data_IF_976670812992
#
_entry.id   IF_976670812992
#
_cell.length_a   1.000
_cell.length_b   1.000
_cell.length_c   1.000
_cell.angle_alpha   90.00
_cell.angle_beta   90.00
_cell.angle_gamma   90.00
#
_symmetry.space_group_name_H-M   'P 1'
#
loop_
_entity.id
_entity.type
_entity.pdbx_description
1 polymer ?
#
# COMPACT_ATOMS: atom_id res chain seq x y z
N UNK A 1 -16.66 -19.37 15.70
CA UNK A 1 -17.13 -20.45 14.15
C UNK A 1 -15.59 -19.86 13.41
N UNK A 2 -14.97 -20.61 12.73
CA UNK A 2 -13.52 -20.43 12.14
C UNK A 2 -14.62 -20.60 10.41
N UNK A 3 -14.99 -19.69 10.11
CA UNK A 3 -14.44 -19.24 8.84
C UNK A 3 -13.26 -19.50 7.73
N UNK A 4 -13.41 -20.77 7.54
CA UNK A 4 -12.35 -21.20 7.07
C UNK A 4 -12.53 -20.79 5.28
N UNK A 5 -11.39 -20.02 4.65
CA UNK A 5 -11.23 -19.56 3.38
C UNK A 5 -11.24 -20.48 2.71
N UNK A 6 -12.58 -20.56 1.83
CA UNK A 6 -12.98 -21.74 0.98
C UNK A 6 -11.60 -21.84 -0.30
N UNK A 7 -11.31 -23.29 -0.41
CA UNK A 7 -10.08 -23.44 -0.64
C UNK A 7 -10.08 -23.09 -2.48
N UNK A 8 -11.04 -22.62 -2.74
CA UNK A 8 -11.50 -22.48 -3.98
C UNK A 8 -10.68 -20.40 -4.44
N UNK A 9 -10.97 -19.78 -3.55
CA UNK A 9 -10.28 -18.51 -3.13
C UNK A 9 -8.56 -18.79 -2.88
N UNK A 10 -7.88 -19.51 -2.93
CA UNK A 10 -6.39 -19.83 -2.80
C UNK A 10 -5.88 -20.15 -4.22
N UNK A 11 -6.71 -20.40 -4.98
CA UNK A 11 -6.29 -20.85 -6.51
C UNK A 11 -6.89 -20.13 -7.47
N UNK A 12 -7.62 -18.52 -7.17
CA UNK A 12 -7.96 -18.01 -8.05
C UNK A 12 -7.13 -16.47 -8.35
N UNK A 13 -7.31 -16.23 -9.25
CA UNK A 13 -6.49 -15.07 -10.48
C UNK A 13 -5.73 -14.04 -9.24
N UNK A 14 -7.03 -13.37 -8.58
CA UNK A 14 -6.36 -12.70 -7.51
C UNK A 14 -5.29 -13.04 -6.31
N UNK A 15 -5.49 -14.06 -5.63
CA UNK A 15 -4.81 -14.82 -5.05
C UNK A 15 -3.77 -14.93 -5.52
N UNK A 16 -2.98 -15.55 -6.71
CA UNK A 16 -1.62 -15.24 -7.14
C UNK A 16 -0.92 -13.97 -7.71
N UNK A 17 -1.99 -13.29 -8.04
CA UNK A 17 -1.78 -11.76 -8.39
C UNK A 17 -0.87 -11.31 -6.84
N UNK A 18 -1.82 -11.10 -5.73
CA UNK A 18 -1.64 -10.86 -4.46
C UNK A 18 -0.31 -11.29 -3.74
N UNK A 19 -0.01 -12.91 -4.04
CA UNK A 19 1.33 -13.48 -3.65
C UNK A 19 2.14 -13.08 -4.53
N UNK A 20 2.49 -12.98 -5.72
CA UNK A 20 3.18 -12.58 -6.90
C UNK A 20 3.13 -10.64 -6.21
N UNK A 21 2.83 -10.04 -5.88
CA UNK A 21 2.57 -8.48 -5.72
C UNK A 21 3.46 -8.37 -4.06
N UNK A 22 2.80 -9.50 -2.99
CA UNK A 22 3.45 -9.30 -2.09
C UNK A 22 4.85 -9.99 -2.03
N UNK A 23 5.44 -10.68 -2.82
CA UNK A 23 6.75 -11.29 -2.87
C UNK A 23 7.65 -9.93 -3.89
N UNK A 24 6.84 -9.29 -4.30
CA UNK A 24 7.45 -8.13 -5.10
C UNK A 24 7.60 -6.89 -4.14
N UNK A 25 7.01 -6.56 -3.21
CA UNK A 25 7.34 -5.32 -2.23
C UNK A 25 8.18 -5.81 -1.30
N UNK A 26 8.37 -7.44 -0.96
CA UNK A 26 9.37 -7.72 0.32
C UNK A 26 10.73 -7.99 0.04
N UNK A 27 11.02 -7.48 -1.80
CA UNK A 27 12.38 -7.66 -2.15
C UNK A 27 13.00 -6.50 -3.08
N UNK A 28 13.49 -5.25 -2.45
CA UNK A 28 13.31 -3.74 -3.73
C UNK A 28 14.78 -3.68 -3.61
N UNK A 29 15.70 -5.12 -3.64
CA UNK A 29 17.30 -4.77 -3.84
C UNK A 29 18.05 -6.19 -3.62
N UNK A 30 17.56 -7.15 -3.53
CA UNK A 30 18.71 -8.52 -2.84
C UNK A 30 18.41 -9.54 -3.80
N UNK A 31 18.87 -9.90 -4.97
CA UNK A 31 18.78 -11.35 -5.73
C UNK A 31 17.85 -11.94 -5.93
N UNK A 32 17.49 -11.17 -7.43
CA UNK A 32 16.56 -13.05 -7.93
C UNK A 32 17.84 -14.09 -7.75
N UNK A 33 17.41 -14.71 -6.74
CA UNK A 33 17.05 -16.63 -6.95
C UNK A 33 15.82 -16.38 -7.40
N UNK A 34 15.76 -17.25 -8.48
CA UNK A 34 14.22 -18.05 -9.00
C UNK A 34 13.68 -18.22 -8.04
N UNK A 35 12.56 -17.55 -7.93
CA UNK A 35 11.10 -18.33 -7.09
C UNK A 35 10.31 -18.40 -8.47
N UNK A 36 10.35 -19.83 -8.80
CA UNK A 36 8.99 -19.83 -9.72
C UNK A 36 8.21 -19.44 -9.78
N UNK A 37 7.40 -18.12 -9.70
CA UNK A 37 6.38 -17.60 -9.51
C UNK A 37 5.49 -17.42 -11.07
N UNK A 38 4.49 -17.55 -11.54
CA UNK A 38 3.64 -17.68 -11.82
C UNK A 38 4.36 -16.28 -12.68
N UNK A 39 4.98 -16.03 -14.02
CA UNK A 39 5.66 -14.94 -14.85
C UNK A 39 4.50 -14.01 -15.18
N UNK A 40 3.28 -14.64 -15.59
CA UNK A 40 2.03 -14.40 -16.12
C UNK A 40 1.50 -13.31 -15.03
N UNK A 41 1.51 -12.99 -13.75
CA UNK A 41 1.20 -11.26 -12.72
C UNK A 41 2.18 -11.08 -13.05
N UNK A 42 3.72 -10.55 -13.10
CA UNK A 42 4.90 -10.39 -12.41
C UNK A 42 4.66 -8.79 -13.01
N UNK A 43 4.27 -8.38 -14.40
CA UNK A 43 4.23 -7.46 -15.09
C UNK A 43 2.85 -6.30 -14.37
N UNK A 44 2.15 -7.23 -13.88
CA UNK A 44 0.78 -6.25 -12.97
C UNK A 44 1.40 -6.17 -11.92
N UNK A 45 2.24 -6.82 -11.13
CA UNK A 45 2.42 -6.86 -10.38
C UNK A 45 3.43 -5.23 -9.20
N UNK A 46 4.24 -5.31 -11.13
CA UNK A 46 4.90 -3.98 -11.23
C UNK A 46 4.37 -2.77 -11.38
N UNK A 47 3.57 -3.21 -11.76
CA UNK A 47 2.52 -1.67 -11.99
C UNK A 47 2.10 -1.42 -11.29
N UNK A 48 1.41 -2.10 -10.77
CA UNK A 48 0.56 -1.56 -8.97
C UNK A 48 1.35 -1.54 -7.96
N UNK A 49 2.98 -2.27 -8.13
CA UNK A 49 3.68 -1.37 -7.15
C UNK A 49 4.05 -0.03 -7.55
N UNK A 50 3.94 0.50 -8.64
CA UNK A 50 4.30 2.13 -9.30
C UNK A 50 3.10 2.99 -9.20
N UNK A 51 1.96 2.22 -9.46
CA UNK A 51 0.23 3.17 -8.63
C UNK A 51 0.85 3.20 -7.32
N UNK A 52 1.35 2.53 -6.26
CA UNK A 52 1.01 2.70 -5.37
C UNK A 52 2.07 3.68 -4.63
N UNK A 53 3.61 3.83 -4.99
CA UNK A 53 4.64 4.56 -4.91
C UNK A 53 4.49 5.96 -5.93
N UNK A 54 3.86 5.63 -6.32
CA UNK A 54 3.62 7.20 -7.34
C UNK A 54 2.40 8.21 -6.75
N UNK A 55 0.73 7.26 -6.50
CA UNK A 55 -0.15 7.67 -5.63
C UNK A 55 0.09 7.98 -4.45
N UNK A 56 1.49 7.53 -3.32
CA UNK A 56 1.91 8.00 -2.57
C UNK A 56 2.86 9.13 -1.92
N UNK A 57 3.41 9.95 -3.43
CA UNK A 57 3.82 11.09 -3.37
C UNK A 57 3.19 12.47 -3.86
N UNK A 58 1.84 11.86 -4.41
CA UNK A 58 0.77 13.22 -4.71
C UNK A 58 0.03 13.76 -3.79
N UNK A 59 0.11 13.31 -2.77
CA UNK A 59 -0.48 14.72 -1.37
C UNK A 59 0.10 15.88 -1.36
N UNK A 60 0.03 16.63 -1.67
CA UNK A 60 -0.48 18.02 -1.84
C UNK A 60 -1.24 18.19 -0.25
N UNK A 61 -0.70 17.47 0.92
CA UNK A 61 -0.99 18.10 1.91
C UNK A 61 -1.37 19.59 2.21
N UNK A 62 -2.79 18.99 2.69
CA UNK A 62 -3.62 20.64 3.12
C UNK A 62 -2.68 20.84 4.04
N UNK A 63 -2.65 22.38 4.00
CA UNK A 63 -1.96 22.98 4.98
C UNK A 63 -2.82 23.50 6.21
N UNK A 64 -2.57 22.68 7.25
CA UNK A 64 -3.00 22.66 8.41
C UNK A 64 -1.82 22.64 9.54
N UNK A 65 -0.50 23.06 9.35
CA UNK A 65 0.42 23.15 10.38
C UNK A 65 0.18 24.35 11.00
N UNK A 66 -0.23 24.34 12.22
CA UNK A 66 -0.67 24.81 13.70
C UNK A 66 1.55 25.49 13.77
N UNK A 67 1.31 26.42 13.11
CA UNK A 67 2.45 27.27 13.61
C UNK A 67 2.91 27.82 15.44
N UNK A 68 3.10 26.98 15.87
CA UNK A 68 3.18 27.79 17.17
C UNK A 68 5.17 26.79 17.71
N UNK A 69 5.79 26.72 16.65
CA UNK A 69 7.22 26.26 17.50
C UNK A 69 8.02 27.77 17.30
N UNK A 70 8.40 28.39 18.63
CA UNK A 70 9.08 29.53 19.06
C UNK A 70 10.72 29.12 18.48
N UNK A 71 10.92 30.35 17.18
CA UNK A 71 12.18 30.19 17.00
C UNK A 71 13.26 30.13 18.52
N UNK A 72 14.01 29.38 18.93
CA UNK A 72 14.98 29.82 19.85
C UNK A 72 16.11 29.69 19.19
N UNK A 73 16.85 30.95 19.31
CA UNK A 73 17.78 31.42 18.50
C UNK A 73 19.54 31.10 18.89
N UNK A 74 20.23 30.31 17.95
CA UNK A 74 21.61 29.91 18.13
C UNK A 74 21.86 29.55 17.07
N UNK A 75 22.04 30.31 15.84
CA UNK A 75 22.95 30.05 14.65
C UNK A 75 23.55 31.33 14.51
N UNK A 76 24.92 31.39 15.02
CA UNK A 76 26.42 31.65 14.51
C UNK A 76 27.29 30.83 13.70
N UNK A 77 26.80 30.97 12.47
CA UNK A 77 27.87 30.27 11.54
C UNK A 77 28.25 31.11 10.15
N UNK A 78 29.66 31.20 10.32
CA UNK A 78 30.94 32.13 10.08
C UNK A 78 30.91 31.18 8.38
N UNK A 79 31.10 32.11 7.61
CA UNK A 79 31.37 31.69 6.20
C UNK A 79 31.87 30.27 5.59
N UNK A 80 30.87 30.50 4.49
CA UNK A 80 30.91 29.33 3.42
C UNK A 80 29.58 28.84 2.89
N UNK A 81 29.14 29.48 1.30
CA UNK A 81 27.91 29.48 0.27
C UNK A 81 27.59 28.10 0.27
N UNK A 82 28.35 26.93 0.63
CA UNK A 82 28.04 25.37 -0.15
C UNK A 82 28.50 24.85 1.39
N UNK A 83 26.75 25.03 1.81
CA UNK A 83 26.73 23.23 2.17
C UNK A 83 25.18 23.58 3.20
N UNK A 84 24.87 24.88 3.22
CA UNK A 84 23.27 25.08 4.07
C UNK A 84 22.44 24.01 3.32
N UNK A 85 22.02 23.62 1.82
CA UNK A 85 21.40 23.08 1.50
C UNK A 85 21.57 21.70 1.71
N UNK A 86 22.76 21.33 1.82
CA UNK A 86 23.04 19.64 1.93
C UNK A 86 22.79 19.54 3.45
N UNK A 87 23.03 20.73 4.58
CA UNK A 87 22.64 20.41 6.03
C UNK A 87 21.13 20.21 6.17
N UNK A 88 20.45 21.07 5.35
CA UNK A 88 18.75 20.98 5.44
C UNK A 88 18.37 19.67 5.09
N UNK A 89 19.18 19.51 4.14
CA UNK A 89 18.28 18.19 3.22
C UNK A 89 19.01 16.57 4.26
N UNK A 90 19.98 16.69 4.89
CA UNK A 90 20.39 15.68 6.05
C UNK A 90 19.60 16.01 6.66
N UNK A 91 19.37 17.07 7.53
CA UNK A 91 18.81 17.70 8.53
C UNK A 91 16.78 16.47 8.63
N UNK A 92 16.58 17.12 7.14
CA UNK A 92 14.93 16.83 6.43
C UNK A 92 15.43 15.07 6.81
N UNK A 93 16.29 14.39 6.10
CA UNK A 93 16.44 12.83 6.20
C UNK A 93 16.31 12.30 7.77
N UNK A 94 16.93 13.00 8.50
CA UNK A 94 16.89 12.44 9.58
C UNK A 94 15.85 12.97 10.66
N UNK A 95 14.72 13.71 10.43
CA UNK A 95 13.59 13.97 11.29
C UNK A 95 12.47 12.70 10.30
N UNK A 96 12.66 12.14 8.98
CA UNK A 96 11.98 11.50 8.43
C UNK A 96 11.98 9.91 8.92
N UNK A 97 13.33 9.78 9.19
CA UNK A 97 13.71 8.52 9.74
C UNK A 97 13.44 8.43 10.94
N UNK A 98 13.60 9.33 12.26
CA UNK A 98 12.77 9.64 13.51
C UNK A 98 11.60 9.27 13.70
N UNK A 99 10.90 10.19 12.85
CA UNK A 99 9.73 9.88 12.56
C UNK A 99 8.92 8.38 11.58
N UNK A 100 9.53 8.49 11.33
CA UNK A 100 9.26 6.56 11.08
C UNK A 100 9.65 5.76 11.66
N UNK A 101 10.31 5.87 12.74
CA UNK A 101 10.92 4.86 13.72
C UNK A 101 9.67 5.11 14.36
N UNK A 102 9.98 5.71 15.03
CA UNK A 102 8.52 6.44 16.50
C UNK A 102 7.09 5.81 15.54
N UNK A 103 6.89 5.91 14.63
CA UNK A 103 5.44 5.65 14.02
C UNK A 103 5.13 3.84 14.09
N UNK A 104 6.43 3.60 13.60
CA UNK A 104 6.13 1.95 13.91
C UNK A 104 6.79 1.39 15.75
N UNK A 105 6.92 1.93 15.91
CA UNK A 105 7.56 1.84 17.62
C UNK A 105 6.26 1.23 18.17
N UNK A 106 5.13 2.91 17.86
CA UNK A 106 4.09 3.07 18.43
C UNK A 106 3.50 1.93 18.05
N UNK A 107 3.12 1.42 16.61
CA UNK A 107 2.08 0.38 16.32
C UNK A 107 2.86 -0.85 16.75
N UNK A 108 3.98 -0.89 17.27
CA UNK A 108 3.89 -2.66 17.39
C UNK A 108 4.15 -2.82 18.83
N UNK A 109 4.20 -1.35 19.73
CA UNK A 109 4.13 -1.75 21.09
C UNK A 109 2.36 -1.33 21.67
N UNK A 110 1.65 -1.28 21.03
CA UNK A 110 0.07 -1.33 21.15
C UNK A 110 -0.25 -2.96 20.80
N UNK A 111 -0.18 -3.48 21.84
CA UNK A 111 -0.65 -5.02 22.40
C UNK A 111 -1.46 -4.89 22.34
N UNK A 112 -2.53 -4.11 23.16
CA UNK A 112 -3.91 -4.33 23.11
C UNK A 112 -4.94 -4.17 22.01
N UNK A 113 -4.17 -3.42 20.74
CA UNK A 113 -4.76 -3.54 19.98
C UNK A 113 -4.69 -4.50 18.72
N UNK A 114 -3.02 -4.77 18.70
CA UNK A 114 -2.73 -6.06 18.22
C UNK A 114 -3.38 -7.27 18.59
N UNK A 115 -3.69 -7.34 19.95
CA UNK A 115 -4.56 -8.41 20.32
C UNK A 115 -6.05 -8.65 20.29
N UNK A 116 -6.71 -7.09 20.44
CA UNK A 116 -7.76 -7.35 19.68
C UNK A 116 -8.16 -7.43 17.99
N UNK A 117 -7.14 -6.92 17.50
CA UNK A 117 -7.12 -7.46 16.05
C UNK A 117 -7.02 -9.11 15.93
N UNK A 118 -5.88 -9.18 16.45
CA UNK A 118 -6.03 -11.59 16.34
C UNK A 118 -7.22 -11.49 16.62
N UNK A 119 -7.73 -11.45 17.48
CA UNK A 119 -9.29 -12.26 18.14
C UNK A 119 -10.20 -11.72 17.36
N UNK A 120 -10.34 -10.78 16.69
CA UNK A 120 -11.32 -10.08 15.85
C UNK A 120 -11.20 -9.71 14.20
N UNK A 121 -10.31 -10.35 13.69
CA UNK A 121 -10.13 -10.11 12.38
C UNK A 121 -10.42 -10.97 11.71
N UNK A 122 -11.98 -10.55 10.83
CA UNK A 122 -12.56 -11.22 10.31
C UNK A 122 -12.87 -10.24 8.94
N UNK A 123 -13.68 -10.98 7.90
CA UNK A 123 -13.56 -10.75 6.35
C UNK A 123 -14.01 -8.96 6.60
N UNK A 124 -15.15 -8.86 7.39
CA UNK A 124 -16.23 -7.65 7.96
C UNK A 124 -15.33 -6.63 7.95
N UNK A 125 -14.44 -6.72 8.95
CA UNK A 125 -13.52 -5.92 9.57
C UNK A 125 -12.33 -5.22 8.11
N UNK A 126 -11.72 -6.36 7.85
CA UNK A 126 -10.38 -6.33 6.67
C UNK A 126 -11.56 -5.58 5.35
N UNK A 127 -12.65 -5.39 5.37
CA UNK A 127 -13.62 -5.48 4.04
C UNK A 127 -14.11 -3.70 4.79
N UNK A 128 -14.32 -3.19 5.76
CA UNK A 128 -14.01 -1.71 6.47
C UNK A 128 -13.27 -1.04 6.60
N UNK A 129 -12.29 -1.76 6.61
CA UNK A 129 -10.92 -1.19 6.55
C UNK A 129 -10.73 -0.59 5.83
N UNK A 130 -10.48 -1.67 4.62
CA UNK A 130 -9.64 -1.31 3.26
C UNK A 130 -10.60 -0.51 2.49
N UNK A 131 -12.29 -0.25 2.92
CA UNK A 131 -12.62 0.70 2.08
C UNK A 131 -12.57 1.89 2.53
N UNK A 132 -12.41 2.01 3.96
CA UNK A 132 -12.26 2.93 4.87
C UNK A 132 -10.74 3.85 4.26
N UNK A 133 -10.08 2.65 4.01
CA UNK A 133 -8.45 3.35 3.60
C UNK A 133 -8.27 4.00 1.82
N UNK A 134 -8.88 3.00 1.52
CA UNK A 134 -9.18 3.43 0.03
C UNK A 134 -10.33 4.97 -0.33
N UNK A 135 -11.55 4.92 0.29
CA UNK A 135 -11.72 6.44 0.43
C UNK A 135 -11.35 7.59 0.99
N UNK A 136 -10.37 7.09 2.52
CA UNK A 136 -9.42 8.19 2.67
C UNK A 136 -8.38 8.53 1.29
N UNK A 137 -8.38 8.27 0.80
CA UNK A 137 -6.78 8.14 -0.68
C UNK A 137 -7.83 8.87 -1.91
N UNK A 138 -8.55 8.05 -2.13
CA UNK A 138 -9.62 8.05 -3.56
C UNK A 138 -10.72 8.76 -3.02
N UNK A 139 -11.22 9.57 -2.79
CA UNK A 139 -12.43 10.40 -2.77
C UNK A 139 -13.86 10.04 -3.99
N UNK A 140 -14.87 9.67 -2.58
CA UNK A 140 -16.04 9.10 -3.74
C UNK A 140 -16.24 9.21 -4.95
N UNK A 141 -16.25 10.85 -5.00
CA UNK A 141 -16.58 11.15 -6.66
C UNK A 141 -15.36 10.84 -7.73
N UNK A 142 -14.04 10.54 -7.53
CA UNK A 142 -13.17 9.96 -7.85
C UNK A 142 -12.89 8.21 -8.51
N UNK A 143 -14.15 7.97 -7.03
CA UNK A 143 -13.63 6.21 -7.45
C UNK A 143 -14.25 5.21 -8.58
N UNK A 144 -15.17 6.11 -9.28
CA UNK A 144 -15.38 5.58 -11.01
C UNK A 144 -14.13 5.70 -11.64
N UNK A 145 -13.77 6.62 -11.48
CA UNK A 145 -11.90 6.74 -12.36
C UNK A 145 -11.13 6.51 -12.53
N UNK A 146 -10.63 6.06 -11.02
CA UNK A 146 -9.79 6.07 -10.61
C UNK A 146 -9.44 4.48 -9.67
N UNK A 147 -10.07 2.97 -10.89
CA UNK A 147 -10.18 1.94 -10.16
C UNK A 147 -9.18 1.25 -10.24
N UNK A 148 -8.00 1.18 -11.21
CA UNK A 148 -5.89 0.67 -11.22
C UNK A 148 -5.80 1.20 -9.67
N UNK A 149 -6.02 2.54 -9.23
CA UNK A 149 -5.65 3.22 -7.77
C UNK A 149 -6.41 2.70 -6.97
N UNK A 150 -7.61 2.62 -6.56
CA UNK A 150 -7.94 1.43 -5.98
C UNK A 150 -7.47 0.21 -5.76
N UNK A 151 -7.71 -0.33 -6.55
CA UNK A 151 -6.97 -1.30 -6.67
C UNK A 151 -5.91 -2.21 -6.27
N UNK A 152 -4.65 -1.07 -6.80
CA UNK A 152 -3.55 -0.84 -6.18
C UNK A 152 -3.50 -0.84 -4.43
N UNK A 153 -3.93 0.25 -3.96
CA UNK A 153 -4.64 0.15 -2.23
C UNK A 153 -4.78 -0.58 -1.63
N UNK A 154 -6.03 -1.55 -2.04
CA UNK A 154 -6.44 -3.07 -1.73
C UNK A 154 -5.36 -3.96 -1.80
N UNK A 155 -4.53 -4.11 -2.81
CA UNK A 155 -3.28 -4.77 -2.56
C UNK A 155 -2.29 -4.68 -1.25
N UNK A 156 -2.09 -2.89 -1.18
CA UNK A 156 -1.37 -2.33 -0.24
C UNK A 156 -1.74 -2.96 1.48
N UNK A 157 -3.00 -2.71 1.53
CA UNK A 157 -3.41 -2.90 2.52
C UNK A 157 -3.47 -4.67 3.01
N UNK A 158 -3.73 -5.26 1.66
CA UNK A 158 -3.48 -6.46 2.06
C UNK A 158 -2.26 -7.14 2.33
N UNK A 159 -1.03 -6.79 1.74
CA UNK A 159 0.13 -6.67 2.27
C UNK A 159 0.91 -6.44 3.60
N UNK A 160 0.23 -5.61 3.28
CA UNK A 160 0.56 -4.63 5.26
C UNK A 160 -0.31 -5.31 5.86
N UNK A 161 -1.14 -5.77 6.33
CA UNK A 161 -2.32 -6.29 6.51
C UNK A 161 -1.52 -7.82 7.17
N UNK A 162 -0.80 -8.68 5.92
CA UNK A 162 0.06 -9.73 6.35
C UNK A 162 1.17 -9.98 6.96
N UNK A 163 1.88 -8.81 7.28
CA UNK A 163 2.96 -8.64 8.26
C UNK A 163 2.75 -8.40 8.95
N UNK A 164 1.75 -8.04 9.51
CA UNK A 164 1.13 -8.10 10.92
C UNK A 164 0.77 -9.37 12.02
N UNK A 165 1.05 -10.86 11.23
CA UNK A 165 1.00 -11.55 11.90
C UNK A 165 -0.31 -11.69 13.02
N UNK A 166 -1.46 -11.77 12.19
CA UNK A 166 -2.40 -11.53 13.05
C UNK A 166 -3.42 -12.28 13.12
N UNK A 167 -3.16 -13.96 12.62
CA UNK A 167 -3.34 -15.10 13.10
C UNK A 167 -2.26 -16.26 11.72
N UNK A 168 -2.21 -17.15 12.21
CA UNK A 168 -1.59 -18.23 11.76
C UNK A 168 -1.94 -18.37 10.05
N UNK A 169 -1.34 -18.10 9.32
CA UNK A 169 -0.95 -18.74 7.98
C UNK A 169 -2.34 -17.54 7.07
N UNK A 170 -1.82 -16.64 6.79
CA UNK A 170 -2.84 -16.14 4.93
C UNK A 170 -4.33 -16.03 5.28
N UNK A 171 -4.97 -15.88 6.51
CA UNK A 171 -6.36 -15.10 6.50
C UNK A 171 -6.55 -13.72 5.49
N UNK A 172 -5.74 -12.56 5.50
CA UNK A 172 -5.16 -11.59 5.10
C UNK A 172 -5.21 -11.37 3.72
N UNK A 173 -4.64 -12.40 3.25
CA UNK A 173 -4.09 -13.13 1.34
C UNK A 173 -5.56 -13.38 1.00
N UNK A 174 -6.29 -14.34 1.72
CA UNK A 174 -7.60 -14.92 1.66
C UNK A 174 -8.93 -13.73 1.33
N UNK A 175 -8.86 -13.05 2.91
CA UNK A 175 -9.80 -12.21 2.31
C UNK A 175 -9.35 -10.65 1.40
N UNK A 176 -8.16 -10.49 1.08
CA UNK A 176 -7.61 -9.35 -0.13
C UNK A 176 -7.96 -10.44 -1.14
N UNK A 177 -7.83 -11.33 -1.57
CA UNK A 177 -8.75 -11.95 -3.06
C UNK A 177 -9.97 -12.35 -3.12
N UNK A 178 -10.56 -12.87 -1.85
CA UNK A 178 -12.57 -12.42 -2.01
C UNK A 178 -12.92 -10.96 -2.02
N UNK A 179 -11.93 -9.70 -1.46
CA UNK A 179 -12.73 -8.30 -1.69
C UNK A 179 -12.16 -7.76 -2.99
N UNK A 180 -10.92 -8.08 -3.63
CA UNK A 180 -10.94 -7.82 -5.18
C UNK A 180 -12.08 -8.47 -5.97
N UNK A 181 -12.42 -10.19 -5.46
CA UNK A 181 -13.52 -10.68 -6.54
C UNK A 181 -14.76 -10.10 -6.43
N UNK A 182 -15.18 -9.68 -4.92
CA UNK A 182 -16.19 -8.53 -4.88
C UNK A 182 -16.34 -7.86 -5.46
N UNK A 183 -15.29 -6.67 -5.46
CA UNK A 183 -15.27 -5.26 -6.02
C UNK A 183 -14.90 -4.83 -7.23
N UNK A 184 -13.81 -5.82 -7.99
CA UNK A 184 -13.10 -5.01 -8.74
C UNK A 184 -12.98 -6.22 -9.87
N UNK A 185 -13.21 -7.67 -9.50
CA UNK A 185 -13.30 -8.85 -10.91
C UNK A 185 -13.99 -8.30 -11.75
N UNK A 186 -15.29 -7.72 -11.66
CA UNK A 186 -16.52 -7.02 -12.71
C UNK A 186 -15.78 -5.93 -13.83
N UNK A 187 -15.00 -4.98 -13.34
CA UNK A 187 -14.34 -4.32 -14.46
C UNK A 187 -12.96 -4.85 -14.46
N UNK A 188 -12.25 -5.51 -14.04
CA UNK A 188 -10.84 -6.11 -14.25
C UNK A 188 -11.82 -7.11 -15.52
N UNK A 189 -12.52 -8.29 -15.58
CA UNK A 189 -13.26 -8.72 -16.33
C UNK A 189 -13.79 -7.82 -17.98
N UNK A 190 -14.28 -6.58 -17.48
CA UNK A 190 -14.67 -5.57 -18.50
C UNK A 190 -13.58 -5.37 -19.44
N UNK A 191 -12.39 -5.03 -18.78
CA UNK A 191 -10.64 -4.18 -19.31
C UNK A 191 -9.96 -5.86 -19.78
N UNK A 192 -10.28 -6.97 -20.32
CA UNK A 192 -9.95 -7.61 -20.42
C UNK A 192 -9.02 -8.79 -19.71
N UNK A 193 -9.08 -8.69 -18.35
CA UNK A 193 -8.34 -9.16 -17.49
C UNK A 193 -7.53 -8.52 -16.85
N UNK A 194 -7.05 -9.17 -15.92
CA UNK A 194 -6.00 -8.48 -14.87
C UNK A 194 -4.56 -8.04 -15.76
N UNK A 195 -4.38 -8.80 -17.01
CA UNK A 195 -3.20 -8.16 -17.68
C UNK A 195 -3.39 -6.80 -18.37
N UNK A 196 -4.41 -6.96 -19.16
CA UNK A 196 -5.21 -6.08 -20.12
C UNK A 196 -5.38 -4.56 -19.16
N UNK A 197 -6.44 -5.08 -18.05
CA UNK A 197 -6.88 -3.77 -17.30
C UNK A 197 -5.87 -3.03 -16.74
N UNK A 198 -4.13 -3.18 -17.10
CA UNK A 198 -3.24 -2.75 -16.35
C UNK A 198 -2.15 -2.11 -17.29
N UNK A 199 -2.61 -2.46 -18.65
CA UNK A 199 -1.78 -2.08 -19.64
C UNK A 199 -2.30 -0.03 -19.97
N UNK A 200 -0.97 0.28 -20.09
CA UNK A 200 -1.35 1.54 -20.11
C UNK A 200 -1.89 1.95 -21.94
N UNK A 201 -3.32 2.52 -21.37
CA UNK A 201 -4.29 3.33 -22.43
C UNK A 201 -3.35 4.62 -22.81
N UNK A 202 -1.98 4.65 -23.24
CA UNK A 202 -1.73 6.11 -23.78
C UNK A 202 -2.12 6.17 -25.44
N UNK A 203 -3.15 5.06 -25.46
CA UNK A 203 -3.74 4.87 -27.42
C UNK A 203 -5.03 5.29 -27.29
N UNK A 204 -5.45 5.57 -26.28
CA UNK A 204 -7.07 6.49 -26.50
C UNK A 204 -6.76 8.13 -27.11
N UNK A 205 -6.87 8.07 -28.16
CA UNK A 205 -6.19 9.59 -28.85
C UNK A 205 -7.85 9.40 -28.90
N UNK A 206 -8.47 11.17 -27.70
CA UNK A 206 -9.04 11.56 -28.20
C UNK A 206 -9.40 11.58 -29.83
N UNK A 207 -10.79 10.90 -30.49
CA UNK A 207 -11.24 11.52 -31.92
C UNK A 207 -13.49 11.54 -31.14
#
# INVERSE_FOLDING_TARGET
MMEDVSPLITCSDEYRLLETYCQKRRKPRARLMQSACDEQFGDVAEKLTQIVDKGLLDEELPQTVDKRLTVDEGLESDGGVKDVDQDVIDKLVDLLKKSGDNLNERIQSNHELLGYLQRTFSYDLFKKLTKTFITSVVPEYLQSRRKREQIALAFEVTSRLKTLDLHPMNRAMGYGAQYLQEYFAPWVQQHGGWEKAFDNDDDEEVH
#
